data_IF_003569656377
#
_entry.id   IF_003569656377
#
_cell.length_a   1.000
_cell.length_b   1.000
_cell.length_c   1.000
_cell.angle_alpha   90.00
_cell.angle_beta   90.00
_cell.angle_gamma   90.00
#
_symmetry.space_group_name_H-M   'P 1'
#
loop_
_entity.id
_entity.type
_entity.pdbx_description
1 polymer ?
#
# COMPACT_ATOMS: atom_id res chain seq x y z
N UNK A 1 -17.35 -44.50 -12.21
CA UNK A 1 -16.39 -44.01 -11.52
C UNK A 1 -16.18 -42.30 -11.55
N UNK A 2 -16.28 -42.01 -10.24
CA UNK A 2 -15.83 -40.27 -9.93
C UNK A 2 -14.47 -40.20 -10.67
N UNK A 3 -14.36 -39.48 -11.69
CA UNK A 3 -13.39 -38.74 -12.03
C UNK A 3 -12.68 -37.50 -10.65
N UNK A 4 -12.00 -38.25 -10.34
CA UNK A 4 -11.11 -37.98 -9.20
C UNK A 4 -10.90 -36.07 -10.02
N UNK A 5 -10.86 -35.20 -9.24
CA UNK A 5 -11.18 -33.97 -9.92
C UNK A 5 -9.81 -33.32 -9.51
N UNK A 6 -8.32 -32.75 -10.42
CA UNK A 6 -7.30 -32.69 -9.64
C UNK A 6 -7.47 -31.37 -8.98
N UNK A 7 -6.59 -31.56 -7.93
CA UNK A 7 -6.98 -30.25 -6.72
C UNK A 7 -6.02 -29.59 -7.21
N UNK A 8 -5.85 -28.05 -7.11
CA UNK A 8 -5.19 -26.78 -7.58
C UNK A 8 -4.55 -26.15 -6.07
N UNK A 9 -3.25 -26.23 -5.86
CA UNK A 9 -3.05 -25.45 -4.32
C UNK A 9 -2.09 -24.69 -4.49
N UNK A 10 -2.21 -23.27 -3.85
CA UNK A 10 -1.64 -22.09 -4.18
C UNK A 10 -0.17 -21.90 -2.98
N UNK A 11 0.55 -22.06 -2.61
CA UNK A 11 1.44 -21.87 -1.63
C UNK A 11 2.28 -20.75 -1.83
N UNK A 12 2.19 -19.51 -0.82
CA UNK A 12 3.44 -18.46 -0.90
C UNK A 12 4.76 -18.73 -0.23
N UNK A 13 5.58 -18.72 -0.57
CA UNK A 13 7.20 -18.47 0.46
C UNK A 13 7.52 -20.03 -0.14
N UNK A 14 7.17 -20.38 -1.51
CA UNK A 14 7.16 -21.96 -1.63
C UNK A 14 8.56 -22.35 -2.19
N UNK A 15 9.90 -21.91 -2.16
CA UNK A 15 10.95 -22.34 -2.60
C UNK A 15 11.94 -22.74 -1.33
N UNK A 16 11.14 -22.55 -0.06
CA UNK A 16 12.61 -22.80 1.11
C UNK A 16 11.81 -23.07 2.20
N UNK A 17 12.23 -23.95 3.38
CA UNK A 17 11.45 -23.81 4.81
C UNK A 17 10.54 -24.76 4.39
N UNK A 18 9.58 -24.36 5.35
CA UNK A 18 8.26 -24.90 5.87
C UNK A 18 7.40 -25.05 4.17
N UNK A 19 7.60 -23.48 3.58
CA UNK A 19 7.09 -23.63 2.49
C UNK A 19 7.54 -24.74 0.94
N UNK A 20 8.82 -24.73 0.91
CA UNK A 20 9.07 -26.27 0.01
C UNK A 20 8.86 -27.69 0.97
N UNK A 21 8.68 -27.64 1.68
CA UNK A 21 8.23 -28.66 2.62
C UNK A 21 7.02 -29.55 2.04
N UNK A 22 5.68 -28.15 1.74
CA UNK A 22 4.78 -28.62 2.08
C UNK A 22 4.57 -28.75 0.26
N UNK A 23 5.38 -27.73 -0.52
CA UNK A 23 5.22 -27.70 -2.08
C UNK A 23 5.81 -29.77 -1.95
N UNK A 24 6.87 -30.18 -1.39
CA UNK A 24 6.92 -31.91 -1.52
C UNK A 24 5.60 -32.60 -1.25
N UNK A 25 5.28 -32.29 0.08
CA UNK A 25 4.35 -32.93 0.63
C UNK A 25 3.11 -33.22 -0.33
N UNK A 26 2.73 -31.80 -1.07
CA UNK A 26 1.49 -31.94 -2.22
C UNK A 26 1.93 -32.58 -3.56
N UNK A 27 3.06 -32.54 -3.41
CA UNK A 27 3.66 -33.56 -5.21
C UNK A 27 4.11 -34.98 -5.21
N UNK A 28 3.77 -35.25 -3.63
CA UNK A 28 4.03 -36.73 -3.18
C UNK A 28 2.13 -37.41 -3.45
N UNK A 29 1.38 -36.05 -3.51
CA UNK A 29 -0.02 -36.69 -3.47
C UNK A 29 -0.32 -37.12 -4.93
N UNK A 30 -1.00 -37.78 -5.64
CA UNK A 30 -1.73 -38.38 -6.62
C UNK A 30 -2.84 -36.89 -7.34
N UNK A 31 -3.21 -36.76 -8.20
CA UNK A 31 -4.18 -35.75 -9.03
C UNK A 31 -3.94 -34.38 -8.55
N UNK A 32 -2.99 -34.17 -8.17
CA UNK A 32 -2.43 -31.98 -7.77
C UNK A 32 -1.73 -31.39 -8.77
N UNK A 33 -2.70 -29.89 -8.54
CA UNK A 33 -1.29 -28.92 -9.13
C UNK A 33 -1.17 -28.28 -7.98
N UNK A 34 0.47 -28.45 -7.77
CA UNK A 34 0.94 -26.65 -7.10
C UNK A 34 1.46 -26.28 -7.72
N UNK A 35 0.87 -24.99 -7.11
CA UNK A 35 1.61 -23.54 -7.18
C UNK A 35 2.50 -23.10 -6.81
N UNK A 36 3.66 -23.17 -6.98
CA UNK A 36 4.54 -22.65 -5.99
C UNK A 36 4.87 -21.15 -6.06
N UNK A 37 4.85 -20.24 -5.45
CA UNK A 37 4.41 -18.60 -5.38
C UNK A 37 5.91 -18.25 -4.85
N UNK A 38 6.76 -17.71 -5.35
CA UNK A 38 7.89 -17.04 -5.16
C UNK A 38 8.46 -15.74 -5.82
N UNK A 39 9.17 -15.07 -4.93
CA UNK A 39 9.55 -13.76 -5.17
C UNK A 39 10.26 -13.71 -6.31
N UNK A 40 11.44 -14.46 -7.01
CA UNK A 40 12.23 -14.82 -7.82
C UNK A 40 12.09 -15.84 -8.28
N UNK A 41 12.32 -15.90 -9.59
CA UNK A 41 11.58 -17.49 -10.19
C UNK A 41 12.88 -17.78 -11.02
N UNK A 42 13.86 -17.29 -10.80
CA UNK A 42 15.81 -17.43 -11.07
C UNK A 42 16.48 -17.75 -10.00
N UNK A 43 16.02 -18.42 -8.76
CA UNK A 43 16.82 -18.07 -7.81
C UNK A 43 17.07 -19.66 -7.69
N UNK A 44 18.36 -19.77 -7.15
CA UNK A 44 18.80 -21.58 -7.61
C UNK A 44 17.58 -22.37 -6.58
N UNK A 45 16.76 -21.49 -5.50
CA UNK A 45 15.83 -22.15 -4.46
C UNK A 45 14.76 -22.66 -5.17
N UNK A 46 14.19 -21.38 -6.20
CA UNK A 46 13.33 -21.77 -7.17
C UNK A 46 13.22 -23.28 -8.03
N UNK A 47 14.62 -23.37 -8.67
CA UNK A 47 15.37 -23.89 -9.78
C UNK A 47 15.01 -25.23 -9.06
N UNK A 48 15.81 -25.35 -7.93
CA UNK A 48 15.32 -26.39 -7.18
C UNK A 48 13.94 -27.08 -6.60
N UNK A 49 12.91 -26.47 -7.23
CA UNK A 49 11.86 -26.90 -7.10
C UNK A 49 11.17 -28.17 -7.88
N UNK A 50 12.08 -27.94 -9.50
CA UNK A 50 11.51 -28.72 -10.37
C UNK A 50 12.52 -30.14 -10.13
N UNK A 51 13.07 -30.62 -9.67
CA UNK A 51 13.57 -31.44 -9.22
C UNK A 51 12.88 -32.66 -7.96
N UNK A 52 11.63 -32.17 -7.28
CA UNK A 52 11.29 -32.71 -6.23
C UNK A 52 10.32 -33.75 -7.07
N UNK A 53 10.53 -34.87 -6.28
CA UNK A 53 9.48 -36.14 -6.54
C UNK A 53 8.13 -35.94 -6.85
N UNK A 54 7.69 -36.62 -8.45
CA UNK A 54 6.04 -35.94 -8.39
C UNK A 54 5.19 -37.16 -8.43
N UNK A 55 4.38 -37.81 -7.45
CA UNK A 55 3.24 -38.83 -7.91
C UNK A 55 2.50 -38.63 -9.07
N UNK A 56 2.01 -39.52 -9.14
CA UNK A 56 0.64 -39.78 -10.67
C UNK A 56 0.02 -38.55 -10.61
N UNK A 57 -0.46 -37.71 -11.51
CA UNK A 57 -1.04 -36.59 -12.38
C UNK A 57 -0.51 -35.76 -11.44
N UNK A 58 0.49 -35.56 -10.77
CA UNK A 58 1.14 -33.95 -9.95
C UNK A 58 1.90 -33.77 -10.66
N UNK A 59 1.60 -32.34 -10.56
CA UNK A 59 2.22 -31.13 -11.27
C UNK A 59 2.53 -29.48 -10.47
N UNK A 60 3.46 -29.22 -10.99
CA UNK A 60 4.34 -28.06 -10.22
C UNK A 60 3.97 -26.86 -11.39
N UNK A 61 3.70 -25.48 -10.88
CA UNK A 61 4.02 -24.61 -11.64
C UNK A 61 4.27 -23.99 -10.54
N UNK A 62 5.19 -22.75 -11.23
CA UNK A 62 6.26 -21.66 -10.48
C UNK A 62 6.10 -20.47 -10.99
N UNK A 63 5.44 -19.47 -10.16
CA UNK A 63 4.66 -18.14 -10.59
C UNK A 63 5.09 -17.21 -9.71
N UNK A 64 5.67 -15.62 -9.96
CA UNK A 64 6.22 -15.08 -9.29
C UNK A 64 4.66 -14.06 -8.21
N UNK A 65 5.31 -14.29 -6.92
CA UNK A 65 4.47 -13.53 -6.57
C UNK A 65 5.40 -12.81 -5.03
N UNK A 66 5.26 -11.89 -5.23
CA UNK A 66 5.98 -11.37 -3.76
C UNK A 66 4.77 -10.27 -2.82
N UNK A 67 4.38 -10.83 -1.93
CA UNK A 67 2.88 -11.18 -1.09
C UNK A 67 2.87 -9.57 -0.90
N UNK A 68 4.41 -8.87 -0.30
CA UNK A 68 4.09 -6.79 -0.11
C UNK A 68 3.33 -5.88 -1.14
N UNK A 69 3.40 -6.81 -2.63
CA UNK A 69 2.93 -6.40 -4.01
C UNK A 69 1.43 -6.45 -4.44
N UNK A 70 0.32 -5.99 -4.49
CA UNK A 70 -0.89 -6.02 -4.72
C UNK A 70 -0.86 -6.56 -6.91
N UNK A 71 -0.01 -6.27 -7.46
CA UNK A 71 0.03 -6.03 -8.60
C UNK A 71 0.65 -7.83 -9.06
N UNK A 72 1.53 -8.15 -8.18
CA UNK A 72 2.14 -9.25 -8.43
C UNK A 72 0.98 -10.61 -8.48
N UNK A 73 -0.26 -10.51 -7.25
CA UNK A 73 -1.03 -11.37 -7.45
C UNK A 73 -2.09 -10.97 -8.59
N UNK A 74 -2.37 -10.05 -8.86
CA UNK A 74 -2.80 -9.26 -10.37
C UNK A 74 -2.61 -10.46 -11.16
N UNK A 75 -1.27 -9.87 -12.07
CA UNK A 75 -0.46 -10.74 -12.86
C UNK A 75 -0.37 -12.45 -12.58
N UNK A 76 0.22 -12.82 -11.43
CA UNK A 76 0.19 -14.37 -11.29
C UNK A 76 -1.76 -15.12 -11.98
N UNK A 77 -2.25 -14.80 -11.34
CA UNK A 77 -4.33 -14.85 -11.47
C UNK A 77 -3.85 -14.88 -12.94
N UNK A 78 -3.53 -13.69 -13.86
CA UNK A 78 -3.99 -13.69 -15.60
C UNK A 78 -2.58 -14.81 -16.04
N UNK A 79 -1.85 -15.03 -15.66
CA UNK A 79 -0.83 -15.87 -15.59
C UNK A 79 -1.16 -17.32 -15.63
N UNK A 80 -1.51 -17.65 -14.69
CA UNK A 80 -2.21 -19.32 -14.54
C UNK A 80 -3.55 -19.18 -15.27
N UNK A 81 -4.43 -18.26 -15.45
CA UNK A 81 -5.05 -18.76 -16.38
C UNK A 81 -4.69 -18.41 -17.98
N UNK A 82 -4.14 -17.79 -18.67
CA UNK A 82 -3.94 -17.57 -19.48
C UNK A 82 -2.82 -18.75 -20.23
N UNK A 83 -1.56 -18.93 -19.47
CA UNK A 83 -0.82 -19.72 -19.34
C UNK A 83 -0.93 -21.33 -18.86
N UNK A 84 -1.36 -21.68 -17.61
CA UNK A 84 -1.85 -22.87 -17.56
C UNK A 84 -3.05 -23.07 -17.55
N UNK A 85 -4.16 -22.51 -17.97
CA UNK A 85 -5.20 -23.16 -17.83
C UNK A 85 -6.29 -23.41 -16.46
N UNK A 86 -5.53 -22.31 -15.37
CA UNK A 86 -6.12 -22.41 -13.95
C UNK A 86 -6.88 -21.54 -13.84
N UNK A 87 -8.25 -21.63 -13.58
CA UNK A 87 -9.91 -20.62 -13.77
C UNK A 87 -10.05 -21.25 -11.67
N UNK A 88 -9.84 -21.69 -11.26
CA UNK A 88 -9.98 -21.80 -9.84
C UNK A 88 -8.60 -22.52 -9.07
N UNK A 89 -8.24 -22.06 -8.05
CA UNK A 89 -7.28 -22.78 -6.89
C UNK A 89 -8.64 -23.13 -6.02
N UNK A 90 -8.19 -24.45 -5.73
CA UNK A 90 -9.08 -24.83 -4.67
C UNK A 90 -8.65 -24.91 -3.03
N UNK A 91 -7.32 -24.11 -2.95
CA UNK A 91 -6.47 -24.44 -1.71
C UNK A 91 -5.83 -22.69 -1.90
N UNK A 92 -5.50 -22.24 -0.94
CA UNK A 92 -4.52 -21.12 -0.45
C UNK A 92 -3.69 -21.30 0.52
N UNK A 93 -2.46 -20.93 0.28
CA UNK A 93 -1.43 -21.65 1.99
C UNK A 93 -0.46 -20.36 1.98
N UNK A 94 -1.00 -19.22 2.93
CA UNK A 94 -0.40 -17.90 2.60
C UNK A 94 1.06 -17.92 3.73
N UNK A 95 1.59 -19.34 3.40
CA UNK A 95 3.17 -19.25 4.45
C UNK A 95 4.43 -18.01 4.05
N UNK A 96 4.12 -17.31 2.94
CA UNK A 96 5.22 -16.20 3.36
C UNK A 96 5.26 -15.74 4.08
N UNK A 97 5.95 -15.29 4.77
CA UNK A 97 6.75 -14.45 6.14
C UNK A 97 8.15 -14.28 6.29
N UNK A 98 8.57 -13.21 7.16
CA UNK A 98 9.84 -12.57 7.46
C UNK A 98 9.41 -12.65 8.85
N UNK A 99 10.81 -12.40 9.78
CA UNK A 99 10.98 -12.02 10.76
C UNK A 99 12.01 -10.86 10.38
N UNK A 100 11.79 -9.62 11.15
CA UNK A 100 13.01 -8.86 11.14
C UNK A 100 13.61 -8.70 11.67
N UNK A 101 12.97 -8.90 13.27
CA UNK A 101 13.42 -8.68 14.39
C UNK A 101 13.06 -9.83 15.62
N UNK A 102 14.54 -10.68 16.19
CA UNK A 102 14.05 -11.67 17.10
C UNK A 102 14.83 -10.93 18.53
N UNK A 103 13.79 -11.23 19.53
CA UNK A 103 14.10 -10.59 20.90
C UNK A 103 13.03 -10.35 21.98
N UNK A 104 13.08 -10.66 23.21
CA UNK A 104 12.33 -9.99 24.09
C UNK A 104 11.83 -8.38 23.92
N UNK A 105 10.43 -8.91 24.57
CA UNK A 105 9.58 -7.01 24.25
C UNK A 105 10.52 -5.83 24.69
N UNK A 106 11.49 -6.25 25.90
CA UNK A 106 12.46 -5.36 26.60
C UNK A 106 13.73 -4.85 25.57
N UNK A 107 14.05 -5.56 24.40
CA UNK A 107 14.81 -5.33 23.82
C UNK A 107 14.89 -5.02 21.92
N UNK A 108 13.13 -5.18 21.90
CA UNK A 108 12.66 -4.77 20.60
C UNK A 108 12.64 -2.96 20.48
N UNK A 109 12.54 -2.85 19.71
CA UNK A 109 13.20 -0.98 19.23
C UNK A 109 11.73 -0.93 18.46
N UNK A 110 11.15 0.61 18.26
CA UNK A 110 10.38 0.98 17.79
C UNK A 110 10.42 0.67 15.65
N UNK A 111 12.10 1.13 15.43
CA UNK A 111 12.14 0.88 14.54
C UNK A 111 12.37 -0.76 13.85
N UNK A 112 12.70 -1.46 14.78
CA UNK A 112 12.73 -2.49 14.39
C UNK A 112 11.07 -3.16 14.42
N UNK A 113 10.28 -2.65 14.76
CA UNK A 113 8.63 -3.19 14.55
C UNK A 113 8.22 -2.41 13.55
N UNK A 114 8.65 -0.82 13.12
CA UNK A 114 8.39 0.07 11.85
C UNK A 114 9.14 -0.29 10.57
N UNK A 115 10.18 -1.40 10.76
CA UNK A 115 10.66 -1.67 9.96
C UNK A 115 9.95 -2.30 8.50
N UNK A 116 8.42 -2.48 8.67
CA UNK A 116 8.61 -2.99 7.50
C UNK A 116 6.53 -1.50 7.03
N UNK A 117 6.95 -0.50 7.82
CA UNK A 117 5.84 0.78 7.89
C UNK A 117 7.03 1.88 7.25
N UNK A 118 6.87 2.54 6.01
CA UNK A 118 7.65 4.22 5.69
C UNK A 118 6.55 4.72 6.95
N UNK A 119 7.08 5.64 7.51
CA UNK A 119 6.72 6.78 8.68
C UNK A 119 5.53 7.21 7.54
N UNK A 120 4.95 7.98 7.27
CA UNK A 120 4.05 9.60 7.06
C UNK A 120 4.18 10.53 7.98
N UNK A 121 4.49 11.80 7.53
CA UNK A 121 4.25 13.01 8.76
C UNK A 121 3.09 13.73 7.70
N UNK A 122 2.01 14.25 8.10
CA UNK A 122 0.90 14.45 7.11
C UNK A 122 0.03 15.78 8.16
N UNK A 123 0.42 16.84 7.28
CA UNK A 123 0.11 18.21 7.53
C UNK A 123 -1.44 18.59 7.22
N UNK A 124 -2.62 18.74 7.40
CA UNK A 124 -3.55 19.31 7.32
C UNK A 124 -3.35 21.23 6.75
N UNK A 125 -3.07 21.10 5.45
CA UNK A 125 -2.78 22.13 4.67
C UNK A 125 -4.18 23.41 4.85
N UNK A 126 -3.81 24.22 4.15
CA UNK A 126 -4.78 25.32 3.28
C UNK A 126 -4.09 26.10 2.30
N UNK A 127 -5.12 26.59 1.46
CA UNK A 127 -5.09 27.08 0.41
C UNK A 127 -4.89 28.61 1.12
N UNK A 128 -5.31 28.86 2.42
CA UNK A 128 -4.95 30.49 2.89
C UNK A 128 -3.21 30.64 3.29
N UNK A 129 -2.72 29.32 3.19
CA UNK A 129 -1.22 29.11 3.51
C UNK A 129 -0.59 29.52 2.10
N UNK A 130 -0.55 29.44 0.67
CA UNK A 130 -0.48 29.22 -0.19
C UNK A 130 0.19 30.45 -1.09
N UNK A 131 1.51 30.83 -1.04
CA UNK A 131 2.21 32.02 -1.44
C UNK A 131 2.05 32.06 -2.74
N UNK A 132 2.15 31.16 -3.49
CA UNK A 132 2.06 30.94 -4.75
C UNK A 132 0.82 31.22 -5.59
N UNK A 133 -0.38 30.64 -4.40
CA UNK A 133 -1.87 31.35 -5.18
C UNK A 133 -2.84 32.60 -4.47
N UNK A 134 -1.62 32.97 -3.93
CA UNK A 134 -2.02 34.72 -3.11
C UNK A 134 -2.46 35.32 -3.58
N UNK A 135 -2.33 35.65 -5.02
CA UNK A 135 -2.94 36.59 -5.85
C UNK A 135 -3.97 35.81 -6.68
N UNK A 136 -4.52 35.18 -6.46
CA UNK A 136 -5.78 34.05 -7.25
C UNK A 136 -6.58 34.29 -6.44
N UNK A 137 -6.62 34.08 -5.18
CA UNK A 137 -7.78 33.59 -3.99
C UNK A 137 -6.89 34.97 -2.33
N UNK A 138 -7.16 36.28 -2.91
CA UNK A 138 -7.27 37.20 -1.73
C UNK A 138 -7.70 36.98 -0.52
N UNK A 139 -7.17 36.66 0.64
CA UNK A 139 -8.51 36.74 1.90
C UNK A 139 -7.76 37.10 2.95
N UNK A 140 -8.76 37.84 3.93
CA UNK A 140 -7.70 38.86 4.81
C UNK A 140 -7.84 38.10 5.57
N UNK A 141 -6.70 36.60 5.92
CA UNK A 141 -6.70 36.02 6.77
C UNK A 141 -5.38 35.90 6.89
N UNK A 142 -4.43 36.75 7.31
CA UNK A 142 -2.97 37.03 7.31
C UNK A 142 -2.82 36.01 8.47
N UNK A 143 -2.66 36.05 9.58
CA UNK A 143 -1.91 35.01 10.63
C UNK A 143 -2.41 33.97 10.53
N UNK A 144 -3.53 33.18 10.14
CA UNK A 144 -3.94 32.19 9.72
C UNK A 144 -3.52 31.60 8.95
N UNK A 145 -2.87 31.90 7.50
CA UNK A 145 -2.71 32.07 6.45
C UNK A 145 -1.04 31.91 6.50
N UNK A 146 -0.08 32.59 7.31
CA UNK A 146 1.00 33.11 7.72
C UNK A 146 1.16 31.53 8.57
N UNK A 147 0.44 31.21 9.54
CA UNK A 147 0.85 29.47 10.30
C UNK A 147 1.13 28.53 9.48
N UNK A 148 -0.21 28.47 8.28
CA UNK A 148 -0.29 27.53 7.42
C UNK A 148 0.85 27.42 6.57
N UNK A 149 1.29 28.80 5.79
CA UNK A 149 2.18 28.41 5.11
C UNK A 149 4.06 27.89 6.29
N UNK A 150 4.20 28.48 7.31
CA UNK A 150 5.09 27.69 7.58
C UNK A 150 5.10 26.15 8.22
N UNK A 151 3.27 25.77 7.97
CA UNK A 151 3.54 24.61 8.56
C UNK A 151 3.94 23.59 7.06
N UNK A 152 3.50 24.31 5.82
CA UNK A 152 3.76 23.83 4.45
C UNK A 152 5.38 23.74 3.99
N UNK A 153 5.84 24.69 5.00
CA UNK A 153 7.62 24.61 4.65
C UNK A 153 8.24 23.68 5.36
N UNK A 154 7.70 23.71 6.80
CA UNK A 154 8.28 22.21 7.28
C UNK A 154 7.67 20.27 6.26
N UNK A 155 6.60 20.69 5.91
CA UNK A 155 6.25 19.63 5.15
C UNK A 155 7.74 19.42 4.35
N UNK A 156 7.97 20.63 3.38
CA UNK A 156 8.77 20.71 2.09
C UNK A 156 10.22 20.50 2.62
N UNK A 157 10.73 21.03 3.90
CA UNK A 157 11.98 20.77 4.52
C UNK A 157 12.02 18.90 5.15
N UNK A 158 11.22 18.72 5.53
CA UNK A 158 10.88 17.08 5.81
C UNK A 158 11.42 16.33 5.08
N UNK A 159 10.55 16.84 3.54
CA UNK A 159 10.93 16.02 2.43
C UNK A 159 12.00 15.61 1.74
N UNK A 160 12.75 16.93 1.93
CA UNK A 160 14.15 16.73 1.18
C UNK A 160 15.26 16.41 2.33
N UNK A 161 14.59 16.82 3.66
CA UNK A 161 15.99 16.40 4.47
C UNK A 161 15.79 14.86 4.67
N UNK A 162 14.67 14.14 4.70
CA UNK A 162 14.84 12.52 4.88
C UNK A 162 13.57 11.67 4.10
N UNK A 163 14.43 10.59 3.26
CA UNK A 163 14.55 10.04 2.54
C UNK A 163 13.23 8.79 2.45
N UNK A 164 13.42 8.45 4.18
CA UNK A 164 12.77 7.62 4.55
C UNK A 164 11.69 8.28 5.24
N UNK A 165 11.21 9.31 5.53
CA UNK A 165 9.74 9.44 5.60
C UNK A 165 9.04 10.19 4.69
N UNK A 166 7.60 9.84 4.43
CA UNK A 166 6.99 10.52 3.67
C UNK A 166 6.18 11.65 4.16
N UNK A 167 6.67 12.60 3.83
CA UNK A 167 5.81 13.70 4.18
C UNK A 167 4.74 15.17 2.82
N UNK A 168 4.12 15.21 3.10
CA UNK A 168 3.34 16.00 2.23
C UNK A 168 2.05 16.94 3.65
N UNK A 169 1.44 17.69 2.66
CA UNK A 169 0.19 18.94 2.92
C UNK A 169 -1.15 18.12 2.31
N UNK A 170 -2.20 17.97 2.98
CA UNK A 170 -3.90 18.06 1.95
C UNK A 170 -3.95 18.88 2.29
N UNK A 171 -4.58 19.65 1.42
CA UNK A 171 -5.93 20.61 1.50
C UNK A 171 -7.33 19.78 1.76
N UNK A 172 -7.83 20.24 2.82
CA UNK A 172 -8.98 19.07 2.74
C UNK A 172 -10.50 19.78 2.19
N UNK A 173 -10.22 20.97 1.79
CA UNK A 173 -11.28 22.01 1.08
C UNK A 173 -12.18 22.04 2.31
N UNK A 174 -13.35 23.11 2.06
CA UNK A 174 -14.02 23.76 3.04
C UNK A 174 -14.81 23.08 3.53
N UNK A 175 -14.38 22.50 4.75
CA UNK A 175 -15.54 21.61 5.92
C UNK A 175 -16.50 22.43 6.54
N UNK A 176 -17.75 22.22 6.02
CA UNK A 176 -18.61 21.97 7.31
C UNK A 176 -18.08 21.57 9.00
N UNK A 177 -17.29 22.09 9.61
CA UNK A 177 -17.03 21.58 11.14
C UNK A 177 -17.61 23.24 11.46
N UNK A 178 -18.10 23.11 12.95
CA UNK A 178 -18.55 24.34 13.90
C UNK A 178 -17.35 25.73 13.09
N UNK A 179 -15.97 25.91 13.17
CA UNK A 179 -15.50 26.61 12.48
C UNK A 179 -15.35 26.92 11.19
N UNK A 180 -15.41 26.02 10.07
CA UNK A 180 -15.91 26.34 8.64
C UNK A 180 -17.23 26.82 8.43
N UNK A 181 -18.04 26.28 9.31
CA UNK A 181 -19.19 27.25 9.24
C UNK A 181 -19.04 28.99 9.74
N UNK A 182 -18.77 29.13 10.78
CA UNK A 182 -18.26 30.36 11.38
C UNK A 182 -17.73 31.08 10.54
N UNK A 183 -16.57 30.49 10.05
CA UNK A 183 -16.15 31.33 9.15
C UNK A 183 -16.84 31.47 7.51
N UNK A 184 -17.70 30.46 6.84
CA UNK A 184 -18.40 30.50 5.49
C UNK A 184 -19.52 31.94 6.30
N UNK A 185 -19.87 31.91 7.27
CA UNK A 185 -20.96 33.14 7.63
C UNK A 185 -20.39 34.42 8.07
N UNK A 186 -19.29 34.02 8.29
CA UNK A 186 -18.65 35.82 7.96
C UNK A 186 -18.27 36.05 7.04
N UNK A 187 -18.19 35.44 5.89
CA UNK A 187 -17.65 35.69 4.26
C UNK A 187 -18.98 35.57 3.88
N UNK A 188 -20.55 36.01 4.34
CA UNK A 188 -21.76 35.90 4.07
C UNK A 188 -22.33 34.58 3.09
N UNK A 189 -21.60 33.32 3.45
CA UNK A 189 -22.32 31.84 3.19
C UNK A 189 -23.40 31.61 3.90
N UNK A 190 -24.23 30.73 3.88
CA UNK A 190 -25.05 29.96 4.62
C UNK A 190 -24.37 28.71 6.02
N UNK A 191 -23.12 27.84 5.02
CA UNK A 191 -22.37 26.92 5.33
C UNK A 191 -21.14 26.90 4.64
N UNK A 192 -20.02 26.22 4.98
CA UNK A 192 -18.83 26.16 4.22
C UNK A 192 -19.65 24.64 3.09
N UNK A 193 -18.42 24.41 2.34
CA UNK A 193 -18.91 24.24 0.77
C UNK A 193 -19.07 22.83 0.98
N UNK A 194 -18.20 21.96 1.99
CA UNK A 194 -17.99 20.53 1.64
C UNK A 194 -17.97 19.72 3.04
N UNK A 195 -19.33 18.49 2.94
CA UNK A 195 -19.09 18.19 4.14
C UNK A 195 -17.93 17.19 4.87
N UNK A 196 -18.19 17.25 6.01
CA UNK A 196 -16.87 17.05 6.67
C UNK A 196 -16.47 15.34 6.55
N UNK A 197 -17.48 14.59 6.46
CA UNK A 197 -17.53 13.32 5.87
C UNK A 197 -16.00 12.85 4.31
N UNK A 198 -16.68 14.24 3.55
CA UNK A 198 -16.18 14.00 2.47
C UNK A 198 -14.54 14.28 2.58
N UNK A 199 -13.97 15.67 3.30
CA UNK A 199 -13.31 16.30 3.65
C UNK A 199 -12.42 15.27 4.20
N UNK A 200 -12.99 14.48 5.21
CA UNK A 200 -12.09 13.64 6.07
C UNK A 200 -11.72 12.24 4.83
N UNK A 201 -12.61 11.77 4.51
CA UNK A 201 -12.60 10.77 3.56
C UNK A 201 -11.24 11.00 2.59
N UNK A 202 -10.80 11.71 1.98
CA UNK A 202 -10.40 12.08 0.94
C UNK A 202 -8.87 12.45 2.12
N UNK A 203 -9.18 13.29 3.19
CA UNK A 203 -7.64 13.35 3.82
C UNK A 203 -7.28 11.76 4.04
N UNK A 204 -7.79 10.50 4.46
CA UNK A 204 -7.63 9.49 4.36
C UNK A 204 -7.28 8.64 3.37
N UNK A 205 -7.66 8.85 2.18
CA UNK A 205 -7.50 8.59 1.01
C UNK A 205 -6.33 8.73 0.28
N UNK A 206 -5.35 10.08 0.79
CA UNK A 206 -4.03 10.58 0.31
C UNK A 206 -3.31 9.60 0.97
N UNK A 207 -3.61 10.02 2.61
CA UNK A 207 -2.71 8.94 3.76
C UNK A 207 -1.94 7.57 3.15
N UNK A 208 -3.69 6.81 3.00
CA UNK A 208 -3.53 5.55 1.92
C UNK A 208 -2.36 5.70 0.86
N UNK A 209 -2.85 6.35 -0.02
CA UNK A 209 -1.94 6.24 -1.94
C UNK A 209 -0.80 6.83 -1.48
N UNK A 210 -0.41 8.04 -0.54
CA UNK A 210 0.96 8.16 -0.35
C UNK A 210 2.45 7.82 -0.13
N UNK A 211 3.08 7.57 -1.43
CA UNK A 211 4.29 7.22 -1.50
C UNK A 211 5.29 8.02 -1.56
N UNK A 212 6.53 7.96 -0.92
CA UNK A 212 7.73 8.87 -1.46
C UNK A 212 7.97 9.70 -2.83
N UNK A 213 7.68 8.60 -3.67
CA UNK A 213 7.38 9.37 -4.95
C UNK A 213 6.08 9.71 -5.80
N UNK A 214 5.19 9.44 -5.27
CA UNK A 214 4.08 10.39 -5.79
C UNK A 214 3.42 11.23 -4.83
N UNK A 215 3.47 11.05 -3.47
CA UNK A 215 2.93 12.70 -2.50
C UNK A 215 3.46 13.25 -2.04
N UNK A 216 5.13 12.74 -1.43
CA UNK A 216 6.40 12.87 -0.90
C UNK A 216 6.35 14.48 -1.00
N UNK A 217 6.55 15.74 -0.74
CA UNK A 217 6.67 16.96 -0.83
C UNK A 217 5.56 17.52 -2.10
N UNK A 218 4.22 17.19 -1.80
CA UNK A 218 3.52 17.31 -2.66
C UNK A 218 1.92 18.06 -2.05
N UNK A 219 1.15 18.56 -2.49
CA UNK A 219 -0.05 19.63 -1.89
C UNK A 219 -1.08 19.32 -2.17
N UNK A 220 -1.97 17.73 -1.92
CA UNK A 220 -2.79 17.32 -3.03
C UNK A 220 -4.49 18.31 -1.93
N UNK A 221 -4.91 18.29 -3.11
CA UNK A 221 -6.46 19.21 -2.75
C UNK A 221 -7.75 18.72 -3.11
N UNK A 222 -8.83 18.80 -2.06
CA UNK A 222 -10.50 18.65 -2.52
C UNK A 222 -10.32 18.68 -3.37
N UNK A 223 -11.50 18.33 -4.63
CA UNK A 223 -11.33 16.81 -4.48
C UNK A 223 -11.07 15.87 -5.21
N UNK A 224 -10.23 16.95 -6.08
CA UNK A 224 -8.82 16.60 -6.60
C UNK A 224 -7.42 17.82 -6.90
N UNK A 225 -6.41 17.31 -7.73
CA UNK A 225 -5.64 18.49 -8.46
C UNK A 225 -4.38 18.50 -6.48
N UNK A 226 -3.60 19.47 -7.54
CA UNK A 226 -2.58 20.32 -6.70
C UNK A 226 -2.88 21.68 -6.12
N UNK A 227 -2.54 22.08 -4.63
CA UNK A 227 -2.58 23.48 -4.39
C UNK A 227 -1.44 23.75 -4.81
N UNK A 228 -1.11 25.23 -4.68
CA UNK A 228 0.36 25.66 -5.23
C UNK A 228 0.91 26.03 -3.71
N UNK A 229 2.42 25.84 -3.54
CA UNK A 229 3.18 26.21 -1.81
C UNK A 229 2.89 27.80 -2.18
#
# INVERSE_FOLDING_TARGET
MSLSSIQTVLITGANRGIGKGIVAVYLSKSDVTVIAAVRDLESISTRALSSLPKAKNSSLITVKIDSSLEQDAIAAVRILESEHSINKVDVVIANAGTSASLGPVASITTAQVLNNVTPKFVVLGSQAGSIGAMEKAPAPMAAYGASKAMAHYFVRKIHFEHNDIISFAVEPGFAQSESGNSIAQMFGMKEAAVPISDSANFVVSQIVVATKDTLSGHFPAFPSGECLW
#
